data_IF_198796587152
#
_entry.id   IF_198796587152
#
_cell.length_a   1.000
_cell.length_b   1.000
_cell.length_c   1.000
_cell.angle_alpha   90.00
_cell.angle_beta   90.00
_cell.angle_gamma   90.00
#
_symmetry.space_group_name_H-M   'P 1'
#
loop_
_entity.id
_entity.type
_entity.pdbx_description
1 polymer ?
#
# COMPACT_ATOMS: atom_id res chain seq x y z
N UNK A 1 -15.74 -2.97 5.94
CA UNK A 1 -15.25 -2.25 4.37
C UNK A 1 -15.68 -0.61 3.98
N UNK A 2 -14.70 0.27 3.84
CA UNK A 2 -14.66 1.77 3.49
C UNK A 2 -14.42 1.49 1.96
N UNK A 3 -15.65 2.15 1.17
CA UNK A 3 -15.29 2.50 -0.48
C UNK A 3 -14.54 3.70 -0.96
N UNK A 4 -13.99 3.58 -2.01
CA UNK A 4 -13.14 4.53 -2.45
C UNK A 4 -14.31 6.12 -2.60
N UNK A 5 -14.43 7.28 -1.94
CA UNK A 5 -15.25 8.16 -2.01
C UNK A 5 -15.99 8.62 -3.08
N UNK A 6 -14.75 8.51 -4.34
CA UNK A 6 -14.79 9.09 -5.82
C UNK A 6 -15.57 8.17 -6.71
N UNK A 7 -15.30 7.00 -6.63
CA UNK A 7 -15.82 5.70 -7.81
C UNK A 7 -16.55 4.77 -6.89
N UNK A 8 -17.19 4.67 -5.77
CA UNK A 8 -17.24 4.00 -4.82
C UNK A 8 -17.46 2.68 -4.89
N UNK A 9 -15.79 2.61 -5.70
CA UNK A 9 -15.65 0.80 -5.81
C UNK A 9 -15.28 0.47 -3.95
N UNK A 10 -15.43 -0.66 -4.04
CA UNK A 10 -15.05 -1.63 -2.96
C UNK A 10 -13.52 -2.16 -3.08
N UNK A 11 -12.84 -1.96 -2.10
CA UNK A 11 -11.40 -2.67 -2.25
C UNK A 11 -11.85 -4.40 -1.48
N UNK A 12 -10.92 -4.84 -2.09
CA UNK A 12 -10.95 -6.30 -1.32
C UNK A 12 -9.39 -6.42 -0.13
N UNK A 13 -9.58 -6.71 1.00
CA UNK A 13 -8.32 -6.65 1.55
C UNK A 13 -7.73 -7.75 1.06
N UNK A 14 -6.46 -7.35 1.16
CA UNK A 14 -5.35 -7.86 0.77
C UNK A 14 -4.74 -9.23 1.37
N UNK A 15 -4.35 -10.08 0.68
CA UNK A 15 -3.72 -11.67 1.34
C UNK A 15 -1.97 -10.97 1.73
N UNK A 16 -1.64 -11.96 2.38
CA UNK A 16 -0.42 -11.90 2.39
C UNK A 16 0.49 -12.15 1.65
N UNK A 17 0.12 -13.21 0.60
CA UNK A 17 0.83 -13.17 -0.85
C UNK A 17 0.84 -11.79 -1.72
N UNK A 18 -0.64 -11.77 -1.54
CA UNK A 18 -1.04 -10.19 -2.37
C UNK A 18 0.04 -9.02 -2.06
N UNK A 19 0.16 -9.15 -0.73
CA UNK A 19 1.23 -7.51 -0.01
C UNK A 19 3.03 -7.91 -0.50
N UNK A 20 3.43 -9.68 -0.15
CA UNK A 20 4.23 -9.47 -0.96
C UNK A 20 4.85 -9.56 -2.27
N UNK A 21 3.45 -9.56 -2.80
CA UNK A 21 3.64 -9.32 -4.88
C UNK A 21 3.73 -7.70 -4.85
N UNK A 22 3.32 -7.23 -4.25
CA UNK A 22 3.40 -5.60 -4.33
C UNK A 22 4.56 -5.11 -4.05
N UNK A 23 5.03 -5.05 -2.89
CA UNK A 23 6.37 -5.09 -2.41
C UNK A 23 7.65 -5.37 -3.76
N UNK A 24 7.43 -6.47 -3.97
CA UNK A 24 8.47 -6.87 -5.21
C UNK A 24 8.01 -5.68 -6.07
N UNK A 25 6.82 -5.46 -6.94
CA UNK A 25 6.30 -5.57 -7.85
C UNK A 25 6.98 -3.74 -7.77
N UNK A 26 7.00 -3.41 -6.74
CA UNK A 26 7.72 -1.83 -6.01
C UNK A 26 9.47 -1.84 -6.53
N UNK A 27 9.77 -3.09 -5.80
CA UNK A 27 11.34 -3.15 -5.93
C UNK A 27 11.52 -3.18 -7.63
N UNK A 28 10.83 -3.76 -8.53
CA UNK A 28 11.31 -3.81 -9.64
C UNK A 28 10.89 -2.65 -10.66
N UNK A 29 9.86 -1.75 -10.32
CA UNK A 29 9.55 -0.79 -11.05
C UNK A 29 10.46 0.41 -10.30
N UNK A 30 11.18 0.79 -8.94
CA UNK A 30 11.86 1.20 -9.25
C UNK A 30 13.46 0.65 -9.90
N UNK A 31 13.89 -0.52 -9.74
CA UNK A 31 15.01 -1.14 -10.54
C UNK A 31 14.55 -0.59 -12.13
N UNK A 32 13.75 -0.20 -12.75
CA UNK A 32 13.92 -0.25 -13.80
C UNK A 32 13.57 1.33 -14.03
N UNK A 33 13.46 2.46 -13.21
CA UNK A 33 13.89 3.58 -13.55
C UNK A 33 15.13 3.88 -13.23
N UNK A 34 15.74 3.09 -12.42
CA UNK A 34 17.11 3.35 -12.34
C UNK A 34 17.62 2.79 -13.60
N UNK A 35 17.66 1.59 -14.19
CA UNK A 35 18.41 1.58 -15.51
C UNK A 35 17.85 2.41 -16.44
N UNK A 36 16.63 3.03 -16.39
CA UNK A 36 16.26 4.13 -17.39
C UNK A 36 17.40 5.53 -17.22
N UNK A 37 18.10 5.19 -16.30
CA UNK A 37 18.75 6.94 -15.76
C UNK A 37 18.13 8.16 -14.69
N UNK A 38 17.03 7.64 -13.90
CA UNK A 38 16.47 8.30 -13.54
C UNK A 38 16.89 8.62 -11.87
N UNK A 39 17.39 10.22 -11.31
CA UNK A 39 18.16 9.98 -9.89
C UNK A 39 17.89 8.84 -8.92
N UNK A 40 15.80 8.92 -8.70
CA UNK A 40 15.56 8.59 -7.38
C UNK A 40 14.01 8.43 -8.28
N UNK A 41 13.40 7.39 -6.87
CA UNK A 41 11.82 7.26 -6.81
C UNK A 41 11.06 7.92 -5.82
N UNK A 42 10.11 7.87 -5.77
CA UNK A 42 9.48 8.44 -4.53
C UNK A 42 8.28 7.68 -4.31
N UNK A 43 7.83 6.76 -2.96
CA UNK A 43 6.88 6.23 -2.77
C UNK A 43 5.65 6.96 -2.16
N UNK A 44 4.92 7.08 -2.98
CA UNK A 44 3.53 7.48 -2.88
C UNK A 44 2.30 7.11 -1.76
N UNK A 45 3.11 7.63 -0.35
CA UNK A 45 1.91 7.00 0.45
C UNK A 45 0.98 8.16 1.59
N UNK A 46 0.44 8.56 0.32
CA UNK A 46 -0.82 9.67 0.69
C UNK A 46 -1.97 9.83 -0.28
N UNK A 47 -2.83 10.46 -0.06
CA UNK A 47 -4.22 10.36 -0.73
C UNK A 47 -4.94 9.45 -0.78
N UNK A 48 -5.19 8.57 0.21
CA UNK A 48 -5.98 7.72 0.05
C UNK A 48 -5.78 6.77 -0.91
N UNK A 49 -4.19 6.32 -1.45
CA UNK A 49 -3.92 5.33 -2.13
C UNK A 49 -3.47 4.21 -1.25
N UNK A 50 -2.90 3.37 -1.76
CA UNK A 50 -2.61 1.70 -1.01
C UNK A 50 -2.11 2.01 0.26
N UNK A 51 -0.92 2.67 0.45
CA UNK A 51 -0.02 2.63 1.76
C UNK A 51 -0.55 3.55 2.45
N UNK A 52 -1.51 4.73 1.89
CA UNK A 52 -2.06 5.29 2.83
C UNK A 52 -3.28 4.26 3.67
N UNK A 53 -3.77 3.94 2.83
CA UNK A 53 -4.69 2.92 3.33
C UNK A 53 -4.39 1.89 4.39
N UNK A 54 -2.98 1.37 4.38
CA UNK A 54 -2.34 0.40 5.27
C UNK A 54 -2.08 1.29 6.56
N UNK A 55 -1.89 2.57 6.67
CA UNK A 55 -1.05 3.30 7.45
C UNK A 55 -2.46 4.39 8.09
N UNK A 56 -3.87 4.41 7.85
CA UNK A 56 -4.67 4.91 8.37
C UNK A 56 -5.48 4.05 9.04
N UNK A 57 -6.30 3.88 10.21
CA UNK A 57 -6.93 3.15 11.54
C UNK A 57 -8.58 3.26 10.64
N UNK A 58 -8.77 4.09 9.80
CA UNK A 58 -9.74 4.48 9.12
C UNK A 58 -10.49 3.27 8.22
N UNK A 59 -9.31 3.50 7.36
CA UNK A 59 -9.42 2.11 6.07
C UNK A 59 -9.00 0.97 6.42
N UNK A 60 -7.40 0.60 7.47
CA UNK A 60 -7.51 -0.59 7.77
C UNK A 60 -7.74 -0.79 9.16
N UNK A 61 -8.63 -2.05 8.86
CA UNK A 61 -9.51 -2.81 10.13
C UNK A 61 -8.96 -4.48 9.75
N UNK A 62 -7.36 -4.46 9.34
CA UNK A 62 -7.04 -6.05 9.73
C UNK A 62 -7.03 -6.35 11.03
N UNK A 63 -6.48 -7.43 11.18
CA UNK A 63 -6.96 -7.93 12.83
C UNK A 63 -5.58 -8.79 12.77
N UNK A 64 -4.57 -9.04 11.19
CA UNK A 64 -3.07 -9.47 11.55
C UNK A 64 -2.34 -8.42 11.65
N UNK A 65 -1.11 -9.17 11.40
CA UNK A 65 0.48 -7.94 11.52
C UNK A 65 0.64 -6.74 10.75
N UNK A 66 -0.32 -6.72 10.06
CA UNK A 66 -0.40 -5.27 9.22
C UNK A 66 -1.74 -4.59 9.75
N UNK A 67 -2.53 -4.69 10.48
CA UNK A 67 -3.17 -4.19 11.03
C UNK A 67 -3.11 -3.76 12.75
N UNK A 68 -4.50 -2.73 13.18
CA UNK A 68 -4.74 -3.08 14.44
C UNK A 68 -3.68 -1.79 15.32
N UNK A 69 -2.18 -2.66 15.94
CA UNK A 69 -1.39 -1.16 16.74
C UNK A 69 -0.59 -0.35 15.10
N UNK A 70 -0.45 0.87 15.43
CA UNK A 70 0.12 1.57 14.94
C UNK A 70 1.18 0.95 13.90
N UNK A 71 2.05 0.50 15.04
CA UNK A 71 3.46 -0.51 14.20
C UNK A 71 3.19 -1.80 13.51
N UNK A 72 2.09 -2.09 13.33
CA UNK A 72 1.34 -2.92 12.72
C UNK A 72 1.17 -2.61 11.34
N UNK A 73 0.19 -1.16 11.20
CA UNK A 73 -0.33 -0.48 10.16
C UNK A 73 1.05 0.13 9.46
N UNK A 74 2.29 0.61 10.19
CA UNK A 74 3.77 0.95 9.61
C UNK A 74 4.54 -0.02 9.01
N UNK A 75 3.94 -1.65 9.03
CA UNK A 75 5.21 -2.75 8.47
C UNK A 75 5.05 -2.55 7.23
#
# INVERSE_FOLDING_TARGET
DVPERGTNTQGKAMTKDEIDYIVKAFALASKRAQDAGFDGVEIHAAHTYLINQFLSPYYNRREDEYGGSLENRMR
#
